data_IF_067914904328
#
_entry.id   IF_067914904328
#
_cell.length_a   1.000
_cell.length_b   1.000
_cell.length_c   1.000
_cell.angle_alpha   90.00
_cell.angle_beta   90.00
_cell.angle_gamma   90.00
#
_symmetry.space_group_name_H-M   'P 1'
#
loop_
_entity.id
_entity.type
_entity.pdbx_description
1 polymer ?
#
# COMPACT_ATOMS: atom_id res chain seq x y z
N UNK A 1 27.80 3.16 -42.18
CA UNK A 1 27.48 2.01 -41.45
C UNK A 1 26.77 2.64 -40.58
N UNK A 2 25.11 2.64 -40.75
CA UNK A 2 24.73 2.94 -39.41
C UNK A 2 23.73 1.85 -38.82
N UNK A 3 24.58 1.34 -37.63
CA UNK A 3 23.78 0.23 -37.10
C UNK A 3 22.37 0.26 -36.59
N UNK A 4 21.79 -0.96 -36.83
CA UNK A 4 20.38 -1.02 -36.75
C UNK A 4 20.20 -1.08 -35.24
N UNK A 5 18.98 -0.13 -34.50
CA UNK A 5 18.61 -0.40 -33.55
C UNK A 5 17.86 -1.39 -33.71
N UNK A 6 17.66 -2.53 -32.77
CA UNK A 6 16.48 -3.74 -32.82
C UNK A 6 15.05 -2.73 -31.88
N UNK A 7 13.92 -3.48 -31.69
CA UNK A 7 12.69 -2.91 -32.04
C UNK A 7 12.92 -2.97 -29.83
N UNK A 8 12.31 -2.01 -29.44
CA UNK A 8 12.18 -1.32 -27.97
C UNK A 8 11.04 -2.25 -27.47
N UNK A 9 11.07 -3.70 -26.56
CA UNK A 9 9.89 -4.00 -26.20
C UNK A 9 9.66 -3.22 -25.03
N UNK A 10 8.11 -2.79 -25.73
CA UNK A 10 7.69 -2.19 -24.64
C UNK A 10 6.71 -2.60 -23.32
N UNK A 11 7.41 -2.32 -22.44
CA UNK A 11 6.75 -2.82 -21.20
C UNK A 11 5.36 -2.51 -20.40
N UNK A 12 4.33 -3.20 -21.52
CA UNK A 12 2.82 -2.66 -21.32
C UNK A 12 2.61 -2.93 -20.10
N UNK A 13 2.82 -1.72 -19.10
CA UNK A 13 2.07 -1.05 -18.10
C UNK A 13 0.46 -0.83 -18.35
N UNK A 14 -0.50 -1.24 -17.76
CA UNK A 14 -1.76 -0.20 -18.57
C UNK A 14 -1.55 1.13 -17.86
N UNK A 15 -2.09 2.09 -18.20
CA UNK A 15 -2.33 3.59 -17.99
C UNK A 15 -3.35 3.23 -16.32
N UNK A 16 -2.52 3.94 -15.01
CA UNK A 16 -3.49 4.08 -14.01
C UNK A 16 -4.80 5.16 -14.20
N UNK A 17 -4.71 6.15 -15.62
CA UNK A 17 -5.86 6.66 -15.26
C UNK A 17 -7.30 5.97 -15.78
N UNK A 18 -7.52 4.48 -15.86
CA UNK A 18 -8.74 3.70 -16.31
C UNK A 18 -9.36 3.37 -15.41
N UNK A 19 -9.68 3.91 -14.05
CA UNK A 19 -10.58 3.16 -13.21
C UNK A 19 -12.38 3.76 -13.12
N UNK A 20 -13.20 2.93 -14.18
CA UNK A 20 -14.53 3.24 -14.65
C UNK A 20 -15.30 2.81 -13.45
N UNK A 21 -16.25 4.06 -12.51
CA UNK A 21 -16.46 4.57 -11.58
C UNK A 21 -17.46 3.29 -11.91
N UNK A 22 -18.00 2.10 -11.24
CA UNK A 22 -18.93 1.23 -10.84
C UNK A 22 -20.57 1.81 -10.64
N UNK A 23 -21.62 1.54 -11.45
CA UNK A 23 -22.48 2.10 -11.32
C UNK A 23 -23.58 2.14 -9.75
N UNK A 24 -24.30 2.93 -9.39
CA UNK A 24 -24.69 2.85 -8.23
C UNK A 24 -25.99 2.17 -7.34
N UNK A 25 -25.27 0.96 -7.44
CA UNK A 25 -26.16 -0.35 -7.09
C UNK A 25 -26.07 -0.37 -5.11
N UNK A 26 -27.64 -0.69 -4.92
CA UNK A 26 -27.86 -0.46 -3.48
C UNK A 26 -27.13 -1.69 -3.00
N UNK A 27 -26.19 -1.46 -1.74
CA UNK A 27 -25.93 -3.12 -1.05
C UNK A 27 -26.64 -2.48 0.40
N UNK A 28 -27.83 -3.50 0.64
CA UNK A 28 -28.19 -3.53 2.32
C UNK A 28 -26.92 -4.36 2.81
N UNK A 29 -26.82 -3.94 4.30
CA UNK A 29 -25.99 -4.40 5.12
C UNK A 29 -25.43 -3.82 6.30
N UNK A 30 -26.12 -3.90 7.81
CA UNK A 30 -25.92 -3.47 8.35
C UNK A 30 -24.73 -2.88 8.85
N UNK A 31 -24.40 -1.77 9.44
CA UNK A 31 -23.07 -0.87 10.03
C UNK A 31 -22.07 -0.96 9.49
N UNK A 32 -21.73 0.54 8.88
CA UNK A 32 -20.78 1.23 8.59
C UNK A 32 -20.83 2.69 8.47
N UNK A 33 -21.83 3.37 9.40
CA UNK A 33 -22.32 4.78 9.24
C UNK A 33 -20.99 5.54 9.78
N UNK A 34 -19.73 5.25 9.93
CA UNK A 34 -18.35 6.02 10.75
C UNK A 34 -17.61 6.35 9.11
N UNK A 35 -17.57 5.92 8.29
CA UNK A 35 -16.20 6.36 7.11
C UNK A 35 -16.45 7.36 6.72
N UNK A 36 -17.15 8.61 6.42
CA UNK A 36 -17.53 9.41 5.49
C UNK A 36 -16.54 10.81 6.09
N UNK A 37 -16.92 11.08 7.76
CA UNK A 37 -16.21 11.90 8.13
C UNK A 37 -14.56 12.18 7.91
N UNK A 38 -13.80 10.85 7.94
CA UNK A 38 -12.78 10.83 7.97
C UNK A 38 -12.09 10.59 6.43
N UNK A 39 -12.95 10.36 5.48
CA UNK A 39 -12.05 10.24 4.01
C UNK A 39 -12.21 12.09 3.77
N UNK A 40 -13.31 12.95 3.78
CA UNK A 40 -13.36 14.15 3.89
C UNK A 40 -12.21 14.87 4.69
N UNK A 41 -11.94 14.27 5.98
CA UNK A 41 -10.16 15.34 6.41
C UNK A 41 -9.35 14.72 5.62
N UNK A 42 -9.07 13.22 5.11
CA UNK A 42 -8.38 13.19 4.22
C UNK A 42 -7.88 14.31 3.16
N UNK A 43 -9.12 14.36 2.55
CA UNK A 43 -8.95 15.06 1.34
C UNK A 43 -7.82 16.39 1.85
N UNK A 44 -9.11 16.88 3.02
CA UNK A 44 -8.68 18.68 3.39
C UNK A 44 -6.89 18.30 3.65
N UNK A 45 -6.69 17.37 4.18
CA UNK A 45 -4.91 16.98 4.53
C UNK A 45 -4.18 16.71 3.03
N UNK A 46 -4.99 16.52 2.45
CA UNK A 46 -3.95 16.58 0.81
C UNK A 46 -4.19 17.16 0.09
N UNK A 47 -5.14 18.70 0.42
CA UNK A 47 -4.86 19.85 -0.24
C UNK A 47 -4.47 20.92 0.60
N UNK A 48 -4.32 20.47 1.88
CA UNK A 48 -3.42 21.20 2.72
C UNK A 48 -1.83 21.33 2.34
N UNK A 49 -1.09 20.12 2.21
CA UNK A 49 0.19 19.78 1.68
C UNK A 49 0.22 19.80 0.41
N UNK A 50 -0.93 20.29 -0.79
CA UNK A 50 -0.56 20.22 -1.89
C UNK A 50 -0.04 19.08 -2.45
N UNK A 51 -0.33 18.08 -2.03
CA UNK A 51 -0.23 16.25 -2.52
C UNK A 51 -1.13 15.80 -3.50
N UNK A 52 -3.02 16.35 -3.98
CA UNK A 52 -3.70 16.42 -4.12
C UNK A 52 -3.66 15.29 -5.11
N UNK A 53 -3.10 15.55 -6.13
CA UNK A 53 -2.60 14.80 -7.50
C UNK A 53 -2.11 13.97 -7.62
N UNK A 54 -1.36 13.63 -6.55
CA UNK A 54 -0.43 12.26 -5.86
C UNK A 54 -1.17 11.46 -4.81
N UNK A 55 -2.17 11.66 -5.25
CA UNK A 55 -3.21 10.64 -4.02
C UNK A 55 -4.30 9.98 -4.38
N UNK A 56 -4.75 9.08 -4.86
CA UNK A 56 -5.82 8.22 -5.32
C UNK A 56 -6.96 7.53 -4.18
N UNK A 57 -8.39 7.97 -3.53
CA UNK A 57 -8.77 7.37 -2.80
C UNK A 57 -9.71 6.71 -3.87
N UNK A 58 -9.27 5.44 -4.13
CA UNK A 58 -10.18 4.10 -4.74
C UNK A 58 -11.62 3.91 -3.63
N UNK A 59 -11.64 4.17 -2.50
CA UNK A 59 -12.82 4.00 -1.73
C UNK A 59 -13.14 2.50 -1.33
N UNK A 60 -14.30 1.50 -1.79
CA UNK A 60 -14.04 0.33 -1.52
C UNK A 60 -13.75 -0.44 -2.41
N UNK A 61 -12.59 -1.21 -2.44
CA UNK A 61 -12.08 -2.42 -3.12
C UNK A 61 -12.72 -3.44 -2.93
N UNK A 62 -12.88 -4.35 -3.74
CA UNK A 62 -13.78 -5.59 -3.79
C UNK A 62 -12.65 -6.68 -3.44
N UNK A 63 -12.91 -7.68 -2.10
CA UNK A 63 -11.50 -8.79 -2.47
C UNK A 63 -11.13 -9.55 -2.89
N UNK A 64 -11.70 -9.69 -4.72
CA UNK A 64 -11.20 -10.24 -5.77
C UNK A 64 -10.27 -9.02 -6.32
N UNK A 65 -10.25 -7.85 -6.32
CA UNK A 65 -9.38 -6.80 -7.40
C UNK A 65 -8.36 -6.61 -6.41
N UNK A 66 -8.21 -6.81 -4.76
CA UNK A 66 -7.38 -6.30 -3.90
C UNK A 66 -5.98 -6.39 -4.55
N UNK A 67 -5.65 -8.07 -4.69
CA UNK A 67 -4.74 -8.45 -5.54
C UNK A 67 -3.52 -7.66 -6.58
N UNK A 68 -4.65 -7.36 -7.34
CA UNK A 68 -4.61 -6.38 -8.54
C UNK A 68 -4.04 -5.08 -8.17
N UNK A 69 -4.42 -4.49 -6.97
CA UNK A 69 -4.06 -3.40 -6.39
C UNK A 69 -2.59 -3.41 -5.57
N UNK A 70 -2.66 -4.43 -4.92
CA UNK A 70 -1.45 -4.65 -4.41
C UNK A 70 -0.22 -4.68 -5.04
N UNK A 71 -0.09 -5.93 -6.79
CA UNK A 71 1.06 -6.18 -7.47
C UNK A 71 0.99 -4.89 -8.44
N UNK A 72 -0.28 -3.48 -8.72
CA UNK A 72 0.41 -2.44 -9.19
C UNK A 72 1.18 -1.78 -8.24
N UNK A 73 1.61 -2.16 -7.14
CA UNK A 73 2.37 -0.81 -5.98
C UNK A 73 3.57 -1.32 -6.10
N UNK A 74 5.08 -0.21 -6.13
CA UNK A 74 6.86 -0.52 -5.72
C UNK A 74 6.48 -0.78 -4.27
N UNK A 75 5.62 -0.26 -3.28
CA UNK A 75 5.64 -0.40 -1.84
C UNK A 75 4.25 -0.38 -1.33
N UNK A 76 3.79 -1.66 -0.43
CA UNK A 76 3.12 -1.21 0.65
C UNK A 76 2.82 -0.71 1.76
N UNK A 77 2.38 0.29 2.18
CA UNK A 77 2.77 0.94 3.10
C UNK A 77 0.96 0.93 4.33
N UNK A 78 1.45 0.26 5.43
CA UNK A 78 0.35 0.44 6.53
C UNK A 78 0.85 1.04 7.75
N UNK A 79 1.55 1.98 8.46
CA UNK A 79 2.29 2.39 9.49
C UNK A 79 1.39 2.64 10.80
N UNK A 80 0.60 1.30 10.84
CA UNK A 80 -0.25 1.18 12.01
C UNK A 80 0.39 1.75 13.42
N UNK A 81 -0.73 2.28 14.10
CA UNK A 81 -0.02 2.62 15.53
C UNK A 81 -1.21 1.86 16.71
N UNK A 82 -0.18 1.79 17.62
CA UNK A 82 -1.02 1.14 18.79
C UNK A 82 -2.23 2.49 19.77
N UNK A 83 -3.12 2.04 19.75
CA UNK A 83 -3.97 2.98 19.88
C UNK A 83 -4.72 2.69 21.64
N UNK A 84 -5.19 3.05 22.56
CA UNK A 84 -6.12 2.66 23.72
C UNK A 84 -5.59 2.07 25.00
N UNK A 85 -3.56 2.18 25.22
CA UNK A 85 -3.08 1.36 25.80
C UNK A 85 -2.64 -0.30 25.37
N UNK A 86 -3.11 -0.60 24.03
CA UNK A 86 -2.55 -2.21 23.89
C UNK A 86 -4.44 -2.60 23.37
N UNK A 87 -5.20 -1.92 23.37
CA UNK A 87 -6.58 -2.43 23.14
C UNK A 87 -7.24 -2.42 21.79
N UNK A 88 -5.99 -1.84 20.64
CA UNK A 88 -6.16 -1.64 19.33
C UNK A 88 -5.26 -2.65 19.14
N UNK A 89 -5.55 -3.99 18.63
CA UNK A 89 -5.16 -5.21 17.96
C UNK A 89 -5.06 -4.74 16.80
N UNK A 90 -5.19 -4.09 15.96
CA UNK A 90 -5.37 -3.76 14.10
C UNK A 90 -4.97 -5.59 13.89
N UNK A 91 -5.52 -6.23 13.35
CA UNK A 91 -5.72 -7.02 12.27
C UNK A 91 -4.60 -8.69 12.62
N UNK A 92 -5.36 -9.25 11.97
CA UNK A 92 -4.38 -10.72 12.36
C UNK A 92 -3.35 -10.56 11.21
N UNK A 93 -2.83 -9.48 10.85
CA UNK A 93 -1.71 -9.64 10.20
C UNK A 93 -2.15 -10.04 8.37
N UNK A 94 -2.97 -10.29 8.00
CA UNK A 94 -4.10 -10.55 7.21
C UNK A 94 -3.76 -9.84 5.59
N UNK A 95 -3.69 -8.45 6.03
CA UNK A 95 -3.67 -7.93 4.63
C UNK A 95 -1.59 -7.65 4.62
N UNK A 96 -0.83 -8.04 5.41
CA UNK A 96 0.78 -8.25 5.33
C UNK A 96 1.09 -8.74 4.51
N UNK A 97 0.48 -10.27 4.86
CA UNK A 97 0.15 -11.25 4.07
C UNK A 97 0.15 -11.20 2.63
N UNK A 98 -1.47 -10.76 2.35
CA UNK A 98 -2.30 -10.05 1.08
C UNK A 98 -0.99 -9.69 0.32
N UNK A 99 -0.07 -8.51 0.88
CA UNK A 99 0.44 -7.75 0.14
C UNK A 99 1.92 -8.63 -0.12
N UNK A 100 2.56 -9.37 0.97
CA UNK A 100 3.47 -10.28 0.50
C UNK A 100 3.68 -11.22 -0.50
N UNK A 101 2.22 -11.88 -0.62
CA UNK A 101 1.89 -12.89 -1.41
C UNK A 101 2.11 -12.16 -2.90
N UNK A 102 2.08 -10.91 -3.01
CA UNK A 102 2.19 -10.33 -4.12
C UNK A 102 3.41 -9.55 -4.64
N UNK A 103 4.29 -10.06 -4.03
CA UNK A 103 5.65 -9.55 -4.46
C UNK A 103 5.93 -8.47 -3.95
N UNK A 104 5.81 -7.50 -3.15
CA UNK A 104 5.38 -6.15 -2.89
C UNK A 104 6.40 -6.15 -1.23
N UNK A 105 7.31 -5.14 -1.44
CA UNK A 105 8.10 -4.93 0.24
C UNK A 105 6.73 -4.03 0.74
N UNK A 106 6.83 -4.76 2.29
CA UNK A 106 5.81 -3.97 3.14
C UNK A 106 6.67 -3.31 4.48
N UNK A 107 6.06 -1.55 4.37
CA UNK A 107 6.14 -1.02 5.27
C UNK A 107 5.01 -1.01 6.54
N UNK A 108 5.25 -1.66 7.67
CA UNK A 108 4.74 -1.86 8.53
C UNK A 108 4.72 -1.26 10.28
N UNK A 109 4.38 -0.66 10.87
CA UNK A 109 4.05 -0.30 12.03
C UNK A 109 4.33 -1.35 12.89
N UNK A 110 4.80 -0.98 14.15
CA UNK A 110 5.13 -1.56 15.23
C UNK A 110 4.06 -1.95 16.03
N UNK A 111 3.01 -2.13 15.39
CA UNK A 111 1.04 -2.88 16.16
C UNK A 111 0.28 -3.63 15.63
N UNK A 112 -0.48 -4.41 16.06
CA UNK A 112 -1.00 -5.37 16.18
C UNK A 112 -0.52 -6.79 15.30
N UNK A 113 -0.88 -7.26 14.00
CA UNK A 113 0.00 -8.53 13.99
C UNK A 113 1.40 -7.95 13.31
N UNK A 114 1.59 -6.92 13.08
CA UNK A 114 2.55 -6.83 12.07
C UNK A 114 3.98 -7.52 12.51
N UNK A 115 4.64 -7.10 13.30
CA UNK A 115 5.73 -7.57 14.05
C UNK A 115 5.49 -9.17 13.68
N UNK A 116 4.37 -9.88 13.96
CA UNK A 116 4.69 -11.37 14.14
C UNK A 116 4.19 -11.90 12.25
N UNK A 117 3.99 -10.71 10.89
CA UNK A 117 4.02 -11.15 9.96
C UNK A 117 5.09 -10.50 8.88
N UNK A 118 5.35 -9.30 8.99
CA UNK A 118 6.51 -9.07 8.41
C UNK A 118 8.02 -8.94 9.27
N UNK A 119 9.08 -9.98 8.45
CA UNK A 119 10.72 -9.66 8.88
C UNK A 119 10.85 -8.61 9.01
N UNK A 120 11.52 -7.56 10.09
CA UNK A 120 11.93 -6.28 9.56
C UNK A 120 13.56 -6.92 8.88
N UNK A 121 14.17 -5.30 7.87
CA UNK A 121 15.08 -5.61 7.18
C UNK A 121 14.97 -7.15 6.23
N UNK A 122 13.84 -7.80 6.03
CA UNK A 122 14.10 -9.13 5.28
C UNK A 122 13.01 -9.05 4.30
N UNK A 123 11.84 -9.05 4.79
CA UNK A 123 10.36 -8.90 4.36
C UNK A 123 10.04 -7.86 3.97
N UNK A 124 10.33 -6.87 5.09
CA UNK A 124 9.81 -5.54 5.21
C UNK A 124 10.25 -4.48 5.73
N UNK A 125 10.19 -3.45 6.52
CA UNK A 125 10.50 -2.31 7.17
C UNK A 125 9.57 -2.38 8.53
N UNK A 126 9.58 -2.61 9.86
CA UNK A 126 8.62 -1.78 10.67
C UNK A 126 9.69 -0.64 10.77
N UNK A 127 8.91 0.13 11.23
CA UNK A 127 8.65 1.78 11.71
C UNK A 127 7.89 1.88 12.63
N UNK A 128 8.10 3.22 13.47
CA UNK A 128 7.46 3.83 14.42
C UNK A 128 6.41 4.52 13.59
N UNK A 129 4.89 3.91 13.81
CA UNK A 129 3.62 4.74 12.71
C UNK A 129 3.60 6.01 13.38
N UNK A 130 3.85 6.62 14.29
CA UNK A 130 3.43 8.39 15.12
C UNK A 130 4.79 9.03 14.04
N UNK A 131 5.87 8.80 13.73
CA UNK A 131 6.71 9.65 13.06
C UNK A 131 6.96 9.42 11.68
N UNK A 132 6.79 10.79 11.53
CA UNK A 132 6.21 11.29 9.73
C UNK A 132 7.61 11.06 9.19
N UNK A 133 8.76 11.08 9.77
CA UNK A 133 10.01 11.08 8.92
C UNK A 133 10.39 9.31 9.09
N UNK A 134 10.48 8.76 10.14
CA UNK A 134 10.28 7.42 9.66
C UNK A 134 9.47 6.74 9.04
N UNK A 135 8.73 7.12 8.50
CA UNK A 135 7.13 6.60 7.13
C UNK A 135 7.94 7.14 6.26
N UNK A 136 8.28 8.18 5.97
CA UNK A 136 8.76 8.39 4.58
C UNK A 136 10.11 8.01 4.36
N UNK A 137 11.12 8.22 5.40
CA UNK A 137 12.45 8.01 4.63
C UNK A 137 12.18 5.78 4.36
N UNK A 138 11.44 5.25 5.06
CA UNK A 138 11.33 3.99 4.67
C UNK A 138 10.58 3.73 3.61
N UNK A 139 9.87 4.23 3.28
CA UNK A 139 9.28 4.35 1.52
C UNK A 139 10.02 4.97 0.63
N UNK A 140 10.12 6.27 1.18
CA UNK A 140 11.38 7.03 0.02
C UNK A 140 12.66 6.25 0.04
N UNK A 141 13.53 5.61 1.40
CA UNK A 141 14.32 4.58 0.90
C UNK A 141 13.87 3.47 -0.53
N UNK A 142 12.98 2.96 0.00
CA UNK A 142 12.56 1.64 -0.91
C UNK A 142 12.18 2.47 -2.46
N UNK A 143 11.51 3.38 -2.49
CA UNK A 143 10.98 3.83 -3.52
C UNK A 143 12.93 4.10 -4.87
N UNK A 144 13.61 4.33 -4.00
CA UNK A 144 14.93 5.27 -4.47
C UNK A 144 15.76 4.22 -4.66
N UNK A 145 15.50 2.89 -4.06
CA UNK A 145 16.07 1.49 -4.79
C UNK A 145 15.28 0.64 -4.74
N UNK A 146 15.12 0.30 -6.01
CA UNK A 146 13.92 -0.81 -6.59
C UNK A 146 15.08 -2.33 -6.65
N UNK A 147 16.25 -2.29 -6.37
CA UNK A 147 17.13 -3.82 -6.18
C UNK A 147 16.58 -4.14 -4.51
N UNK A 148 16.89 -3.38 -3.72
CA UNK A 148 17.05 -3.99 -2.66
C UNK A 148 15.09 -4.19 -2.24
N UNK A 149 14.43 -3.13 -3.43
CA UNK A 149 12.40 -3.37 -2.59
C UNK A 149 12.26 -4.85 -3.20
N UNK A 150 13.08 -5.58 -4.22
CA UNK A 150 12.41 -6.20 -5.16
C UNK A 150 12.77 -7.75 -4.14
N UNK A 151 14.11 -7.60 -3.85
CA UNK A 151 14.65 -8.71 -2.64
C UNK A 151 13.69 -9.13 -1.23
N UNK A 152 13.47 -7.74 -1.02
CA UNK A 152 12.54 -8.01 -0.06
C UNK A 152 11.17 -7.73 -0.14
N UNK A 153 10.46 -7.83 -1.65
CA UNK A 153 9.19 -8.56 -1.74
C UNK A 153 9.57 -9.94 -2.34
N UNK A 154 10.20 -10.35 -2.92
CA UNK A 154 10.41 -11.61 -2.98
C UNK A 154 10.54 -12.84 -1.76
N UNK A 155 11.17 -12.09 -0.97
CA UNK A 155 11.40 -12.58 0.43
C UNK A 155 9.73 -13.15 1.18
N UNK A 156 8.95 -11.86 0.83
CA UNK A 156 7.81 -11.90 1.21
C UNK A 156 6.86 -13.07 0.34
N UNK A 157 6.93 -13.46 -0.32
CA UNK A 157 6.00 -13.80 -1.23
C UNK A 157 5.99 -15.55 -1.05
N UNK A 158 7.19 -16.06 -0.78
CA UNK A 158 7.86 -17.73 -0.37
C UNK A 158 6.98 -18.40 0.80
N UNK A 159 6.37 -17.80 1.08
CA UNK A 159 5.16 -18.67 2.33
C UNK A 159 4.97 -20.14 1.82
#
# INVERSE_FOLDING_TARGET
MPVAAGPAQGSGRPDPGAAVDPPAGRRRGAGHRRRRPYLSALRRLAQRYRVTEHVVFTGAVSGAELPAHHAMADVFAMPCRTRGAGLDVEGLGIVFLEASATGVPVVAGCSGGAPETVQHNTTGLIVDGRSVDKVADAVGGLLADPGRAAVMGAAGGTG
#
